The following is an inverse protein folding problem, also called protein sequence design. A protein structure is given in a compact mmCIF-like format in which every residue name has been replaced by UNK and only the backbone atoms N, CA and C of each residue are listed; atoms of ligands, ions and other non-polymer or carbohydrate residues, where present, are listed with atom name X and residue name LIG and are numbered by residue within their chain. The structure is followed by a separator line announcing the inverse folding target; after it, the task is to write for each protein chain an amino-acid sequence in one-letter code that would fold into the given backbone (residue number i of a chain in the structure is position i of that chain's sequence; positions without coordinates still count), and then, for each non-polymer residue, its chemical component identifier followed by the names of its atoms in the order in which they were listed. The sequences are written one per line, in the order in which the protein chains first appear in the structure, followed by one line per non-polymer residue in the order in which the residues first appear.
data_IF_099291951988
#
_entry.id   IF_099291951988
#
_cell.length_a   1.000
_cell.length_b   1.000
_cell.length_c   1.000
_cell.angle_alpha   90.00
_cell.angle_beta   90.00
_cell.angle_gamma   90.00
#
_symmetry.space_group_name_H-M   'P 1'
#
loop_
_entity.id
_entity.type
_entity.pdbx_description
1 polymer ?
#
# COMPACT_ATOMS: atom_id res chain seq x y z
N UNK A 1 42.19 5.51 23.86
CA UNK A 1 40.81 5.29 23.84
C UNK A 1 40.05 6.08 22.57
N UNK A 2 39.80 4.94 21.18
CA UNK A 2 39.04 5.79 19.94
C UNK A 2 37.61 5.59 20.92
N UNK A 3 37.24 7.07 20.69
CA UNK A 3 35.63 7.14 21.09
C UNK A 3 35.01 5.95 20.47
N UNK A 4 34.06 5.40 21.55
CA UNK A 4 33.30 4.44 21.00
C UNK A 4 32.16 5.17 19.41
N UNK A 5 32.55 4.66 18.87
CA UNK A 5 31.62 4.88 17.60
C UNK A 5 30.13 4.20 17.64
N UNK A 6 29.48 5.09 17.85
CA UNK A 6 27.84 4.74 18.38
C UNK A 6 27.58 3.93 17.37
N UNK A 7 27.29 2.76 17.04
CA UNK A 7 27.23 1.66 16.01
C UNK A 7 25.89 3.07 15.01
N UNK A 8 25.68 3.32 14.34
CA UNK A 8 24.53 4.37 13.52
C UNK A 8 24.04 3.17 12.49
N UNK A 9 24.21 2.82 12.10
CA UNK A 9 24.08 1.71 11.08
C UNK A 9 23.01 1.05 10.98
N UNK A 10 22.18 0.73 12.20
CA UNK A 10 20.84 0.36 12.70
C UNK A 10 19.76 1.40 12.23
N UNK A 11 20.33 2.56 13.21
CA UNK A 11 19.23 3.77 12.82
C UNK A 11 19.03 4.32 11.30
N UNK A 12 20.21 4.47 10.91
CA UNK A 12 20.49 5.13 9.85
C UNK A 12 19.52 4.38 8.39
N UNK A 13 19.78 2.93 8.83
CA UNK A 13 18.81 2.14 7.91
C UNK A 13 17.40 1.71 7.83
N UNK A 14 17.60 2.41 9.24
CA UNK A 14 15.80 2.28 9.89
C UNK A 14 15.18 4.04 9.22
N UNK A 15 15.94 4.57 9.27
CA UNK A 15 15.35 5.98 8.26
C UNK A 15 15.26 5.97 6.59
N UNK A 16 16.70 5.03 6.39
CA UNK A 16 15.80 5.41 4.92
C UNK A 16 14.99 3.88 4.56
N UNK A 17 14.49 2.85 5.28
CA UNK A 17 13.79 2.41 5.10
C UNK A 17 12.32 3.11 4.97
N UNK A 18 12.12 3.94 6.45
CA UNK A 18 11.05 4.52 6.92
C UNK A 18 10.93 5.57 5.70
N UNK A 19 12.27 5.85 5.23
CA UNK A 19 11.67 7.03 3.71
C UNK A 19 11.27 5.98 2.42
N UNK A 20 11.57 5.20 2.17
CA UNK A 20 11.00 3.89 1.28
C UNK A 20 10.31 3.61 1.35
N UNK A 21 9.20 3.57 2.66
CA UNK A 21 7.97 3.43 2.71
C UNK A 21 6.91 4.39 2.20
N UNK A 22 7.86 5.78 2.87
CA UNK A 22 7.08 7.06 2.03
C UNK A 22 6.95 7.42 1.01
N UNK A 23 8.16 7.58 0.14
CA UNK A 23 7.85 7.13 -1.48
C UNK A 23 7.26 6.19 -1.85
N UNK A 24 7.35 4.75 -1.68
CA UNK A 24 6.68 3.81 -2.36
C UNK A 24 4.88 4.48 -2.38
N UNK A 25 4.73 4.24 -1.25
CA UNK A 25 3.54 4.90 -1.17
C UNK A 25 2.84 6.24 -1.75
N UNK A 26 3.53 7.25 -1.15
CA UNK A 26 3.26 8.57 -1.94
C UNK A 26 3.75 8.83 -3.43
N UNK A 27 4.53 7.71 -4.09
CA UNK A 27 4.32 7.79 -5.45
C UNK A 27 3.88 7.04 -6.48
N UNK A 28 3.23 6.40 -5.83
CA UNK A 28 2.52 5.09 -6.13
C UNK A 28 0.77 5.75 -6.30
N UNK A 29 0.72 6.46 -5.28
CA UNK A 29 -0.94 7.38 -5.13
C UNK A 29 -1.07 8.92 -5.38
N UNK A 30 0.06 9.42 -6.25
CA UNK A 30 -0.22 10.74 -6.20
C UNK A 30 -1.14 10.86 -7.76
N UNK A 31 -0.94 9.87 -8.29
CA UNK A 31 -1.68 9.88 -10.10
C UNK A 31 -2.92 9.95 -9.43
N UNK A 32 -3.82 9.48 -8.72
CA UNK A 32 -4.90 8.97 -8.32
C UNK A 32 -5.91 10.67 -8.20
N UNK A 33 -5.22 11.77 -7.72
CA UNK A 33 -5.51 13.01 -7.33
C UNK A 33 -4.80 13.89 -8.88
N UNK A 34 -3.64 13.43 -9.14
CA UNK A 34 -3.18 14.57 -10.74
C UNK A 34 -4.58 13.84 -11.73
N UNK A 35 -4.76 12.71 -11.86
CA UNK A 35 -5.70 12.56 -12.51
C UNK A 35 -6.97 13.55 -12.48
N UNK A 36 -7.34 13.93 -12.18
CA UNK A 36 -8.58 14.87 -11.69
C UNK A 36 -8.47 16.63 -12.70
N UNK A 37 -7.30 16.03 -12.64
CA UNK A 37 -6.47 17.57 -13.71
C UNK A 37 -6.64 17.08 -15.43
N UNK A 38 -6.00 16.01 -15.20
CA UNK A 38 -5.40 15.55 -16.53
C UNK A 38 -5.96 15.60 -17.77
N UNK A 39 -7.34 14.91 -17.58
CA UNK A 39 -8.64 14.75 -18.81
C UNK A 39 -8.40 16.19 -19.52
N UNK A 40 -8.15 17.60 -19.04
CA UNK A 40 -8.57 18.80 -19.76
C UNK A 40 -6.92 19.09 -20.47
N UNK A 41 -5.94 18.33 -19.98
CA UNK A 41 -4.30 18.50 -20.43
C UNK A 41 -4.09 17.74 -21.72
N UNK A 42 -5.00 16.35 -21.62
CA UNK A 42 -4.62 15.38 -22.83
C UNK A 42 -6.06 15.28 -23.41
N UNK A 43 -7.00 15.94 -23.45
CA UNK A 43 -8.30 15.85 -24.27
C UNK A 43 -8.60 14.29 -24.00
N UNK A 44 -8.54 13.69 -22.87
CA UNK A 44 -8.92 12.35 -22.94
C UNK A 44 -9.74 11.84 -21.57
N UNK A 45 -11.07 11.22 -21.75
CA UNK A 45 -11.72 11.05 -20.79
C UNK A 45 -11.21 10.29 -19.65
N UNK A 46 -11.72 10.67 -18.00
CA UNK A 46 -11.07 10.76 -16.91
C UNK A 46 -10.90 8.97 -16.35
N UNK A 47 -11.57 8.07 -17.49
CA UNK A 47 -11.68 6.89 -17.03
C UNK A 47 -10.50 5.86 -17.87
N UNK A 48 -10.05 6.85 -19.18
CA UNK A 48 -9.34 6.37 -19.88
C UNK A 48 -7.38 7.15 -19.29
N UNK A 49 -7.63 8.15 -18.86
CA UNK A 49 -6.72 8.32 -17.88
C UNK A 49 -6.79 7.68 -16.71
N UNK A 50 -7.53 7.30 -15.93
CA UNK A 50 -7.62 6.97 -14.94
C UNK A 50 -6.42 5.22 -15.10
N UNK A 51 -7.04 4.81 -16.66
CA UNK A 51 -6.45 3.55 -17.10
C UNK A 51 -5.39 3.42 -17.09
N UNK A 52 -4.44 4.22 -17.34
CA UNK A 52 -2.95 4.55 -17.90
C UNK A 52 -1.91 4.22 -16.81
N UNK A 53 -1.98 4.41 -15.41
CA UNK A 53 -1.91 3.89 -14.11
C UNK A 53 -1.90 2.12 -14.09
N UNK A 54 -2.78 1.35 -14.95
CA UNK A 54 -3.41 0.18 -14.68
C UNK A 54 -1.79 -1.03 -14.69
N UNK A 55 -0.93 -0.69 -15.66
CA UNK A 55 0.26 -1.90 -15.99
C UNK A 55 1.31 -0.96 -14.97
N UNK A 56 1.29 0.03 -14.02
CA UNK A 56 1.77 0.54 -13.25
C UNK A 56 1.67 -0.76 -12.16
N UNK A 57 0.20 -0.94 -11.88
CA UNK A 57 0.29 -1.24 -10.44
C UNK A 57 0.18 -2.75 -11.07
N UNK A 58 0.03 -3.44 -11.71
CA UNK A 58 0.27 -4.66 -12.45
C UNK A 58 1.62 -5.03 -11.79
N UNK A 59 2.59 -4.50 -12.61
CA UNK A 59 4.06 -4.42 -12.15
C UNK A 59 4.36 -4.18 -10.84
N UNK A 60 3.74 -3.81 -10.06
CA UNK A 60 4.00 -3.55 -8.54
C UNK A 60 3.50 -4.14 -8.00
N UNK A 61 2.64 -5.08 -8.30
CA UNK A 61 2.87 -6.72 -7.76
C UNK A 61 3.52 -7.73 -8.08
N UNK A 62 3.45 -7.83 -9.56
CA UNK A 62 4.47 -8.55 -10.08
C UNK A 62 5.94 -8.91 -10.12
N UNK A 63 5.98 -7.40 -10.19
CA UNK A 63 7.53 -7.20 -9.95
C UNK A 63 8.32 -7.90 -8.57
N UNK A 64 7.32 -7.84 -7.73
CA UNK A 64 7.58 -7.78 -6.13
C UNK A 64 8.34 -8.96 -5.82
N UNK A 65 8.14 -10.23 -6.79
CA UNK A 65 8.71 -11.44 -6.97
C UNK A 65 10.46 -11.64 -7.34
N UNK A 66 10.48 -11.06 -8.53
CA UNK A 66 11.72 -10.96 -9.26
C UNK A 66 12.81 -9.98 -7.73
N UNK A 67 12.19 -8.50 -7.70
CA UNK A 67 12.99 -7.64 -7.06
C UNK A 67 13.41 -8.76 -5.13
N UNK A 68 12.23 -9.38 -4.71
CA UNK A 68 12.84 -10.06 -3.47
C UNK A 68 13.57 -11.40 -3.91
N UNK A 69 14.02 -11.97 -5.00
CA UNK A 69 14.97 -12.91 -5.46
C UNK A 69 15.86 -12.28 -5.24
N UNK A 70 16.28 -11.13 -6.12
CA UNK A 70 17.54 -10.07 -6.77
C UNK A 70 18.14 -9.71 -4.98
N UNK A 71 17.17 -9.32 -3.72
CA UNK A 71 17.56 -8.77 -2.79
C UNK A 71 18.28 -9.65 -2.08
N UNK A 72 17.81 -10.65 -2.15
CA UNK A 72 18.00 -12.23 -1.68
C UNK A 72 19.39 -12.60 -2.06
N UNK A 73 19.54 -12.48 -3.29
CA UNK A 73 21.16 -13.35 -3.81
C UNK A 73 22.08 -12.30 -3.97
N UNK A 74 21.82 -10.74 -4.39
CA UNK A 74 23.00 -9.88 -4.32
C UNK A 74 22.54 -9.22 -3.31
N UNK A 75 22.09 -8.34 -2.94
CA UNK A 75 22.28 -6.92 -2.08
C UNK A 75 20.98 -6.39 -1.59
N UNK A 76 20.48 -6.33 -0.75
CA UNK A 76 19.29 -5.50 -0.19
C UNK A 76 19.68 -4.21 -0.58
N UNK A 77 20.52 -3.39 0.72
CA UNK A 77 21.12 -2.02 -0.13
C UNK A 77 21.34 -1.48 -1.17
N UNK A 78 21.64 -2.37 -2.22
CA UNK A 78 21.87 -2.03 -3.55
C UNK A 78 20.76 -2.21 -4.50
N UNK A 79 19.54 -3.07 -4.48
CA UNK A 79 18.20 -2.80 -4.71
C UNK A 79 17.61 -1.57 -4.17
N UNK A 80 17.82 -1.41 -2.51
CA UNK A 80 17.03 -0.02 -2.18
C UNK A 80 17.87 1.26 -3.22
N UNK A 81 18.72 1.54 -3.42
CA UNK A 81 19.24 2.41 -4.11
C UNK A 81 18.62 1.86 -5.71
N UNK A 82 18.68 1.00 -6.51
CA UNK A 82 17.66 1.42 -7.34
C UNK A 82 16.60 1.44 -7.64
N UNK A 83 15.95 1.41 -6.47
CA UNK A 83 14.82 1.44 -6.22
C UNK A 83 14.54 3.06 -5.73
N UNK A 84 15.01 3.75 -5.14
CA UNK A 84 15.17 5.01 -4.90
C UNK A 84 15.38 5.73 -6.54
N UNK A 85 16.31 5.94 -6.79
CA UNK A 85 17.05 6.47 -8.35
C UNK A 85 16.01 6.49 -9.21
N UNK A 86 15.49 4.84 -9.48
CA UNK A 86 14.80 4.52 -10.41
C UNK A 86 13.22 4.91 -10.46
N UNK A 87 12.38 4.63 -9.38
CA UNK A 87 11.52 5.32 -9.22
C UNK A 87 11.09 6.71 -9.48
N UNK A 88 12.56 7.57 -8.56
CA UNK A 88 12.36 8.68 -8.81
C UNK A 88 12.40 9.40 -10.05
N UNK A 89 13.35 8.80 -10.78
CA UNK A 89 13.54 8.92 -12.67
C UNK A 89 12.44 8.54 -13.29
N UNK A 90 11.79 7.46 -12.61
CA UNK A 90 10.74 7.35 -13.51
C UNK A 90 9.19 8.53 -13.31
N UNK A 91 9.43 8.84 -12.11
CA UNK A 91 8.35 10.13 -11.11
C UNK A 91 9.14 11.62 -12.14
N UNK A 92 9.90 11.76 -12.06
CA UNK A 92 10.54 13.29 -12.83
C UNK A 92 9.81 12.96 -14.63
N UNK A 93 10.14 11.92 -14.84
CA UNK A 93 9.63 11.59 -16.75
C UNK A 93 8.87 11.48 -16.62
N UNK A 94 7.74 11.31 -15.64
CA UNK A 94 6.27 11.34 -15.64
C UNK A 94 5.79 12.79 -15.94
N UNK A 95 6.73 13.63 -15.00
CA UNK A 95 5.99 15.16 -15.31
C UNK A 95 6.77 15.98 -16.30
N UNK A 96 7.11 15.40 -17.33
CA UNK A 96 7.74 15.90 -18.50
C UNK A 96 7.08 15.65 -19.54
N UNK A 97 5.88 14.36 -19.02
CA UNK A 97 4.89 13.35 -20.54
C UNK A 97 4.22 14.72 -21.16
N UNK A 98 4.14 14.61 -22.40
CA UNK A 98 3.47 15.45 -23.44
C UNK A 98 2.71 14.80 -24.30
N UNK A 99 2.37 13.18 -24.40
CA UNK A 99 0.99 12.72 -24.33
C UNK A 99 1.22 11.77 -23.58
N UNK A 100 0.09 10.92 -24.07
CA UNK A 100 -0.87 9.73 -23.26
C UNK A 100 -0.02 8.67 -23.23
N UNK A 101 1.02 8.67 -24.40
CA UNK A 101 1.65 7.33 -24.47
C UNK A 101 3.12 7.58 -23.14
N UNK A 102 3.71 8.93 -23.09
CA UNK A 102 4.91 9.06 -22.31
C UNK A 102 4.37 9.08 -20.72
N UNK A 103 3.26 8.97 -20.42
CA UNK A 103 2.29 9.26 -19.31
C UNK A 103 2.51 7.97 -18.51
N UNK A 104 1.52 6.62 -19.58
CA UNK A 104 1.87 5.35 -19.56
C UNK A 104 3.05 4.89 -19.23
N UNK A 105 4.10 5.45 -20.01
CA UNK A 105 5.22 4.41 -19.94
C UNK A 105 5.56 5.26 -18.32
N UNK A 106 5.65 6.21 -18.21
CA UNK A 106 6.43 6.98 -16.83
C UNK A 106 6.06 6.03 -15.56
N UNK A 107 4.48 6.02 -15.94
CA UNK A 107 3.03 5.38 -15.04
C UNK A 107 3.88 3.78 -14.26
N UNK A 108 4.00 3.44 -15.66
CA UNK A 108 4.31 1.85 -15.56
C UNK A 108 5.68 1.75 -15.04
N UNK A 109 7.10 2.36 -15.38
CA UNK A 109 8.12 2.10 -14.90
C UNK A 109 8.09 2.79 -13.13
N UNK A 110 6.99 3.73 -12.81
CA UNK A 110 7.00 3.92 -10.94
C UNK A 110 6.69 2.78 -10.69
N UNK A 111 5.75 1.87 -10.98
CA UNK A 111 5.04 0.85 -10.61
C UNK A 111 6.11 -0.10 -10.65
N UNK A 112 6.92 -0.57 -11.69
CA UNK A 112 8.01 -1.38 -11.76
C UNK A 112 9.11 -0.99 -10.58
N UNK A 113 9.26 -0.18 -10.50
CA UNK A 113 10.26 0.56 -9.41
C UNK A 113 10.15 0.77 -8.00
N UNK A 114 8.59 0.30 -8.08
CA UNK A 114 8.18 0.41 -6.83
C UNK A 114 7.91 -1.04 -6.14
N UNK A 115 7.97 -2.17 -6.62
CA UNK A 115 7.94 -3.13 -6.52
C UNK A 115 9.13 -4.17 -5.83
N UNK A 116 9.88 -3.49 -5.30
CA UNK A 116 11.41 -3.36 -5.44
C UNK A 116 11.40 -3.37 -3.44
N UNK A 117 10.59 -2.04 -2.99
CA UNK A 117 10.48 -1.76 -1.89
C UNK A 117 9.42 -3.05 -0.80
N UNK A 118 8.57 -3.00 -0.81
CA UNK A 118 7.91 -4.03 0.08
C UNK A 118 8.58 -5.54 0.51
N UNK A 119 9.30 -6.34 -0.97
CA UNK A 119 10.06 -7.53 -0.23
C UNK A 119 11.46 -6.90 -0.01
N UNK A 120 11.79 -6.16 -0.53
CA UNK A 120 13.47 -5.96 -0.28
C UNK A 120 13.52 -5.21 1.28
N UNK A 121 12.97 -4.01 1.29
CA UNK A 121 13.51 -2.83 1.83
C UNK A 121 12.35 -3.36 3.77
N UNK A 122 11.43 -3.93 3.86
CA UNK A 122 11.08 -4.66 4.75
C UNK A 122 11.97 -5.74 5.01
N UNK A 123 12.73 -6.36 4.47
CA UNK A 123 13.19 -7.33 4.66
C UNK A 123 14.40 -6.95 5.34
N UNK A 124 15.52 -5.52 4.45
CA UNK A 124 16.66 -5.38 5.43
C UNK A 124 16.05 -4.34 6.61
N UNK A 125 15.10 -3.92 6.66
CA UNK A 125 14.63 -2.75 7.85
C UNK A 125 14.62 -4.24 9.34
N UNK A 126 13.83 -5.05 8.83
CA UNK A 126 13.99 -6.47 9.87
C UNK A 126 15.19 -7.13 10.44
N UNK A 127 16.39 -7.27 9.38
CA UNK A 127 17.28 -7.80 9.86
C UNK A 127 18.37 -6.97 10.64
N UNK A 128 18.12 -5.60 10.66
CA UNK A 128 18.67 -4.61 11.24
C UNK A 128 17.98 -4.07 12.77
N UNK A 129 16.67 -4.60 12.66
CA UNK A 129 15.96 -4.55 14.25
C UNK A 129 16.15 -5.16 15.45
N UNK A 130 16.29 -4.16 16.19
CA UNK A 130 16.45 -5.04 17.54
C UNK A 130 15.28 -5.32 18.38
N UNK A 131 13.90 -4.35 17.93
CA UNK A 131 12.68 -4.85 18.46
C UNK A 131 12.09 -5.21 17.16
N UNK A 132 11.59 -6.15 16.37
CA UNK A 132 11.29 -5.97 15.25
C UNK A 132 9.51 -5.86 15.27
N UNK A 133 9.00 -5.69 16.41
CA UNK A 133 7.60 -5.41 16.06
C UNK A 133 7.32 -4.21 16.43
N UNK A 134 7.83 -3.14 16.60
CA UNK A 134 8.05 -2.06 17.04
C UNK A 134 8.76 -1.25 15.72
N UNK A 135 9.76 -1.76 15.07
CA UNK A 135 10.51 -1.16 14.21
C UNK A 135 9.43 -1.04 13.05
N UNK A 136 8.51 -2.55 12.88
CA UNK A 136 8.06 -2.89 11.62
C UNK A 136 6.68 -2.04 12.18
N UNK A 137 5.98 -1.56 13.23
CA UNK A 137 5.17 -0.62 13.01
C UNK A 137 5.26 0.71 13.07
N UNK A 138 6.56 1.08 13.54
CA UNK A 138 6.61 2.89 12.63
C UNK A 138 7.03 2.96 11.30
N UNK A 139 7.57 1.98 10.71
CA UNK A 139 7.65 1.63 9.22
C UNK A 139 6.12 1.65 8.40
N UNK A 140 5.08 0.78 9.07
CA UNK A 140 4.14 0.76 8.55
C UNK A 140 3.40 2.24 8.88
N UNK A 141 3.46 3.49 9.97
CA UNK A 141 3.47 4.27 9.97
C UNK A 141 3.67 5.59 8.84
N UNK A 142 5.15 5.31 8.48
CA UNK A 142 6.05 5.70 7.51
C UNK A 142 4.94 5.44 6.06
N UNK A 143 4.74 4.51 6.33
CA UNK A 143 3.77 4.03 4.68
C UNK A 143 1.86 4.64 4.47
N UNK A 144 1.78 4.81 5.69
CA UNK A 144 0.35 5.28 5.64
C UNK A 144 0.43 7.10 5.76
N UNK A 145 1.55 7.18 6.11
CA UNK A 145 1.79 8.93 6.01
C UNK A 145 2.23 9.25 4.73
N UNK A 146 3.16 8.35 3.62
CA UNK A 146 3.24 8.77 2.30
C UNK A 146 1.68 9.02 1.70
N UNK A 147 0.96 7.88 1.85
CA UNK A 147 -0.32 7.80 1.38
C UNK A 147 -1.43 9.11 1.78
N UNK A 148 -1.24 9.37 2.92
CA UNK A 148 -1.76 10.51 3.36
C UNK A 148 -1.59 12.14 2.78
N UNK A 149 0.04 12.09 2.29
CA UNK A 149 0.70 13.36 2.06
C UNK A 149 0.46 13.47 0.76
N UNK A 150 0.27 12.53 0.19
CA UNK A 150 -0.12 12.71 -1.66
C UNK A 150 -0.83 12.97 -2.16
N UNK A 151 -2.06 12.94 -1.83
CA UNK A 151 -2.86 13.91 -1.70
C UNK A 151 -3.22 15.08 -2.08
N UNK A 152 -2.92 15.42 -0.70
CA UNK A 152 -2.36 16.98 -0.11
C UNK A 152 -1.48 17.76 -1.10
N UNK A 153 -0.56 16.79 -1.06
CA UNK A 153 1.12 17.49 -2.32
C UNK A 153 0.27 17.60 -3.59
N UNK A 154 -0.34 17.13 -3.99
CA UNK A 154 -0.42 16.76 -5.62
C UNK A 154 -1.61 18.09 -5.39
N UNK A 155 -2.59 18.39 -4.73
CA UNK A 155 -3.87 18.86 -4.84
C UNK A 155 -2.89 20.42 -4.95
N UNK A 156 -2.76 20.58 -3.78
CA UNK A 156 -1.44 22.11 -3.80
C UNK A 156 -0.46 21.96 -5.20
N UNK A 157 0.19 21.36 -5.73
CA UNK A 157 1.27 21.61 -6.83
C UNK A 157 0.31 22.17 -7.57
N UNK A 158 -1.11 21.33 -8.12
CA UNK A 158 -1.98 21.90 -9.22
C UNK A 158 -2.47 23.16 -8.92
N UNK A 159 -3.22 23.27 -8.32
CA UNK A 159 -3.78 25.04 -7.89
C UNK A 159 -3.06 26.23 -8.04
N UNK A 160 -1.68 26.29 -7.44
CA UNK A 160 -1.06 26.78 -6.83
C UNK A 160 0.50 26.72 -7.83
N UNK A 161 1.35 25.92 -8.19
CA UNK A 161 2.52 25.68 -8.81
C UNK A 161 2.03 24.84 -10.84
N UNK A 162 1.79 23.88 -10.92
CA UNK A 162 1.60 23.26 -12.12
C UNK A 162 1.30 21.31 -11.24
N UNK A 163 0.87 20.78 -12.01
CA UNK A 163 1.04 19.44 -12.36
C UNK A 163 2.16 18.62 -12.83
N UNK A 164 3.12 19.38 -13.12
CA UNK A 164 4.26 18.45 -13.68
C UNK A 164 5.02 18.88 -12.31
N UNK A 165 4.95 19.90 -11.38
CA UNK A 165 5.79 19.99 -9.98
C UNK A 165 5.05 18.54 -9.04
N UNK A 166 4.43 18.39 -9.33
CA UNK A 166 3.68 17.15 -8.08
C UNK A 166 4.36 15.99 -8.50
N UNK A 167 5.05 16.00 -10.04
CA UNK A 167 5.82 14.39 -9.95
C UNK A 167 7.33 14.74 -10.13
N UNK A 168 7.70 15.98 -10.67
CA UNK A 168 8.83 16.31 -10.34
C UNK A 168 9.58 16.49 -9.14
N UNK A 169 9.27 17.14 -8.55
CA UNK A 169 9.35 17.30 -7.29
C UNK A 169 9.81 16.19 -6.28
N UNK A 170 8.68 15.44 -5.80
CA UNK A 170 9.24 14.18 -5.41
C UNK A 170 10.00 13.09 -5.86
N UNK A 171 9.77 13.29 -7.29
CA UNK A 171 10.84 12.69 -7.62
C UNK A 171 12.70 12.44 -7.90
N UNK A 172 13.06 14.28 -7.47
CA UNK A 172 13.48 14.50 -7.32
C UNK A 172 14.40 14.38 -5.94
N UNK A 173 13.56 14.29 -5.19
CA UNK A 173 13.80 13.80 -3.64
C UNK A 173 13.74 13.15 -3.35
N UNK A 174 13.18 11.39 -4.10
CA UNK A 174 13.68 10.17 -4.42
C UNK A 174 14.80 10.02 -4.75
N UNK A 175 15.56 10.88 -5.81
CA UNK A 175 17.22 10.58 -6.69
C UNK A 175 17.79 10.73 -5.36
N UNK A 176 17.56 12.00 -4.79
CA UNK A 176 18.84 12.21 -4.20
C UNK A 176 18.58 11.88 -2.88
N UNK A 177 17.26 11.00 -2.08
CA UNK A 177 17.53 9.92 -1.06
C UNK A 177 18.15 9.01 -1.84
N UNK A 178 18.20 8.16 -3.15
CA UNK A 178 18.62 6.97 -3.61
C UNK A 178 20.35 7.33 -3.63
N UNK A 179 20.79 8.64 -4.08
CA UNK A 179 22.44 8.58 -3.78
C UNK A 179 22.68 8.85 -2.24
N UNK A 180 21.99 9.39 -1.56
CA UNK A 180 22.51 9.57 -0.07
C UNK A 180 22.94 7.99 0.55
N UNK A 181 21.25 7.58 -0.08
CA UNK A 181 22.06 5.66 0.49
C UNK A 181 23.33 5.13 -0.43
N UNK A 182 23.55 5.25 -1.51
CA UNK A 182 24.43 4.81 -2.41
C UNK A 182 25.50 5.68 -1.66
N UNK A 183 25.81 6.78 -1.39
CA UNK A 183 27.20 7.18 -0.92
C UNK A 183 27.05 6.54 0.70
N UNK A 184 26.10 6.59 1.57
CA UNK A 184 26.06 5.52 2.95
C UNK A 184 26.87 4.27 2.72
N UNK A 185 26.60 3.80 1.92
CA UNK A 185 26.87 2.24 1.63
C UNK A 185 28.21 1.84 1.41
N UNK A 186 28.50 2.86 0.28
CA UNK A 186 30.33 3.00 -0.61
C UNK A 186 31.16 3.34 0.41
N UNK A 187 30.78 4.03 1.62
CA UNK A 187 31.28 4.27 3.19
C UNK A 187 30.71 3.28 4.35
N UNK A 188 30.63 2.41 4.30
CA UNK A 188 30.49 1.10 4.97
C UNK A 188 29.33 1.81 6.23
N UNK A 189 28.69 3.01 5.80
CA UNK A 189 27.32 3.31 7.43
C UNK A 189 26.35 2.66 7.26
N UNK A 190 26.30 1.94 5.99
CA UNK A 190 25.03 0.92 6.27
C UNK A 190 25.52 -0.46 5.37
N UNK A 191 24.89 -1.51 5.54
CA UNK A 191 25.10 -2.70 5.40
C UNK A 191 24.28 -3.71 5.17
N UNK A 192 24.77 -4.56 4.39
CA UNK A 192 23.41 -5.47 4.00
C UNK A 192 23.70 -6.85 5.32
N UNK A 193 22.41 -6.81 5.80
CA UNK A 193 23.00 -7.61 7.52
C UNK A 193 22.05 -9.01 7.22
N UNK A 194 22.62 -10.10 7.20
CA UNK A 194 22.03 -11.38 7.04
C UNK A 194 21.87 -11.72 8.57
N UNK A 195 20.38 -12.00 8.92
CA UNK A 195 20.43 -12.52 10.33
C UNK A 195 20.09 -14.23 10.06
N UNK A 196 20.65 -14.90 10.80
CA UNK A 196 19.99 -16.45 10.86
C UNK A 196 18.70 -16.29 11.73
N UNK A 197 17.55 -16.23 11.08
CA UNK A 197 16.57 -16.64 11.57
C UNK A 197 16.45 -17.61 12.28
N UNK A 198 16.07 -17.79 13.80
CA UNK A 198 15.14 -19.10 14.59
C UNK A 198 13.69 -19.25 13.05
N UNK A 199 14.05 -20.71 13.32
CA UNK A 199 12.75 -21.07 12.76
C UNK A 199 11.47 -20.79 13.35
N UNK A 200 10.61 -20.26 13.07
CA UNK A 200 9.29 -19.87 13.26
C UNK A 200 8.37 -21.63 13.77
N UNK A 201 7.57 -21.85 14.67
CA UNK A 201 7.06 -23.00 14.94
C UNK A 201 6.10 -23.39 13.33
N UNK A 202 6.24 -24.92 13.07
CA UNK A 202 5.60 -25.39 12.49
C UNK A 202 3.78 -25.45 12.59
N UNK A 203 3.27 -24.90 11.41
CA UNK A 203 1.65 -25.37 11.89
C UNK A 203 1.52 -26.38 11.94
N UNK A 204 0.09 -26.29 12.19
CA UNK A 204 -1.07 -27.36 12.60
C UNK A 204 -0.96 -28.52 11.33
N UNK A 205 -1.23 -29.49 11.28
CA UNK A 205 -1.27 -30.39 10.19
C UNK A 205 -2.81 -30.67 9.83
N UNK A 206 -2.89 -30.36 8.05
CA UNK A 206 -4.56 -30.19 7.83
C UNK A 206 -4.67 -29.44 7.80
N UNK A 207 -4.88 -27.98 8.62
CA UNK A 207 -5.37 -26.57 8.35
C UNK A 207 -4.75 -25.75 7.06
N UNK A 208 -3.67 -25.97 6.98
CA UNK A 208 -2.72 -25.13 5.46
C UNK A 208 -3.24 -25.09 4.70
N UNK A 209 -3.69 -26.30 3.85
CA UNK A 209 -4.40 -25.91 2.46
C UNK A 209 -5.73 -24.98 2.06
N UNK A 210 -6.51 -25.48 3.35
CA UNK A 210 -8.17 -24.63 3.42
C UNK A 210 -7.74 -22.97 4.09
N UNK A 211 -6.71 -23.58 5.16
CA UNK A 211 -6.53 -21.64 5.22
C UNK A 211 -6.20 -20.94 3.92
N UNK A 212 -4.85 -21.57 3.23
CA UNK A 212 -4.36 -20.96 1.90
C UNK A 212 -5.44 -20.09 1.07
N UNK A 213 -6.64 -21.73 0.55
CA UNK A 213 -7.45 -21.16 0.08
C UNK A 213 -8.07 -20.00 0.11
N UNK A 214 -8.36 -20.26 1.51
CA UNK A 214 -9.28 -18.95 2.06
C UNK A 214 -8.25 -17.15 1.85
N UNK A 215 -6.92 -17.64 2.39
CA UNK A 215 -6.54 -16.34 2.14
C UNK A 215 -6.10 -16.11 0.44
N UNK A 216 -6.26 -16.72 0.13
CA UNK A 216 -5.62 -16.61 -1.86
C UNK A 216 -6.97 -16.17 -2.04
N UNK A 217 -7.98 -16.06 -2.06
CA UNK A 217 -9.83 -15.28 -2.10
C UNK A 217 -9.62 -14.35 -1.55
N UNK A 218 -9.35 -14.17 -0.20
CA UNK A 218 -9.78 -12.83 0.58
C UNK A 218 -8.68 -12.06 0.14
N UNK A 219 -7.31 -12.20 0.34
CA UNK A 219 -6.36 -11.32 -0.43
C UNK A 219 -6.40 -10.78 -1.95
N UNK A 220 -7.07 -11.46 -2.80
CA UNK A 220 -7.13 -11.25 -4.05
C UNK A 220 -8.84 -9.66 -3.84
N UNK A 221 -9.69 -10.53 -3.03
CA UNK A 221 -11.15 -8.83 -2.51
C UNK A 221 -10.48 -8.13 -1.78
N UNK A 222 -9.56 -8.24 -1.18
CA UNK A 222 -8.59 -7.16 -0.47
C UNK A 222 -8.11 -6.43 -1.40
N UNK A 223 -7.47 -6.73 -1.88
CA UNK A 223 -6.12 -6.10 -3.42
C UNK A 223 -6.97 -5.42 -4.20
N UNK A 224 -8.35 -5.93 -4.49
CA UNK A 224 -9.49 -5.41 -5.64
C UNK A 224 -10.11 -4.26 -4.61
N UNK A 225 -10.80 -3.79 -3.67
CA UNK A 225 -11.22 -3.05 -2.97
C UNK A 225 -10.13 -2.17 -2.66
N UNK A 226 -9.21 -2.32 -1.96
CA UNK A 226 -7.89 -1.36 -1.17
C UNK A 226 -7.86 -0.57 -2.93
N UNK A 227 -7.41 -1.40 -3.65
CA UNK A 227 -6.74 -0.36 -4.94
C UNK A 227 -7.69 0.67 -5.49
N UNK A 228 -8.85 0.35 -5.21
CA UNK A 228 -10.00 0.78 -6.44
C UNK A 228 -10.52 2.05 -5.54
N UNK A 229 -10.24 1.61 -4.10
CA UNK A 229 -10.56 2.84 -2.69
C UNK A 229 -9.64 4.05 -2.86
N UNK A 230 -8.33 3.33 -2.76
CA UNK A 230 -7.24 4.71 -3.15
C UNK A 230 -7.01 5.15 -3.96
N UNK A 231 -7.22 4.46 -5.35
CA UNK A 231 -7.18 5.74 -6.54
C UNK A 231 -8.78 5.85 -7.25
N UNK A 232 -9.68 5.64 -6.23
CA UNK A 232 -10.77 6.66 -6.83
C UNK A 232 -11.12 7.66 -5.87
N UNK A 233 -10.42 7.41 -4.33
CA UNK A 233 -11.44 8.68 -3.30
C UNK A 233 -10.95 9.74 -4.11
N UNK A 234 -10.29 10.55 -4.47
CA UNK A 234 -10.23 11.85 -4.83
C UNK A 234 -11.42 12.36 -5.68
N UNK A 235 -11.75 11.31 -6.86
CA UNK A 235 -12.79 11.60 -7.68
C UNK A 235 -14.20 11.24 -6.87
N UNK A 236 -14.50 10.04 -6.00
CA UNK A 236 -15.45 10.42 -5.18
C UNK A 236 -16.06 11.48 -4.80
N UNK A 237 -15.10 12.41 -3.68
CA UNK A 237 -14.94 13.25 -3.48
C UNK A 237 -15.65 14.93 -4.36
N UNK A 238 -14.87 14.54 -5.19
CA UNK A 238 -14.90 15.43 -6.37
C UNK A 238 -16.47 15.69 -6.79
N UNK A 239 -17.07 14.71 -6.79
CA UNK A 239 -18.57 13.90 -7.67
C UNK A 239 -19.63 13.99 -6.90
N UNK A 240 -19.30 13.54 -5.57
CA UNK A 240 -20.21 13.68 -4.37
C UNK A 240 -20.30 14.74 -3.46
N UNK A 241 -19.58 15.40 -3.25
CA UNK A 241 -19.75 16.25 -2.37
C UNK A 241 -19.98 18.08 -3.00
N UNK A 242 -20.42 18.94 -2.68
CA UNK A 242 -20.50 20.62 -2.94
C UNK A 242 -19.90 21.30 -3.51
N UNK A 243 -20.23 22.04 -4.52
CA UNK A 243 -18.90 23.00 -5.40
C UNK A 243 -18.35 23.38 -4.28
N UNK A 244 -18.40 23.80 -3.33
CA UNK A 244 -17.61 24.54 -2.37
C UNK A 244 -16.33 23.51 -1.79
N UNK A 245 -16.36 22.36 -1.69
CA UNK A 245 -14.84 21.82 -2.43
C UNK A 245 -14.90 21.43 -3.66
N UNK A 246 -15.73 20.91 -4.44
CA UNK A 246 -15.19 20.55 -6.02
C UNK A 246 -14.56 21.56 -6.39
N UNK A 247 -14.38 22.52 -6.17
CA UNK A 247 -13.74 23.99 -6.69
C UNK A 247 -11.95 23.92 -6.88
N UNK A 248 -11.16 23.26 -5.75
CA UNK A 248 -10.08 23.33 -5.71
C UNK A 248 -9.67 21.72 -5.30
N UNK A 249 -8.75 21.47 -6.31
CA UNK A 249 -7.70 20.38 -6.16
C UNK A 249 -7.13 20.22 -4.36
N UNK A 250 -6.65 21.10 -4.34
CA UNK A 250 -6.31 21.25 -2.76
C UNK A 250 -7.05 20.97 -1.60
N UNK A 251 -8.68 21.43 -1.79
CA UNK A 251 -9.66 21.39 -0.78
C UNK A 251 -9.69 19.42 -0.98
N UNK A 252 -9.79 19.04 -2.02
CA UNK A 252 -9.88 17.48 -2.37
C UNK A 252 -9.06 16.75 -2.05
N UNK A 253 -7.94 17.29 -2.23
CA UNK A 253 -6.49 16.28 -1.74
C UNK A 253 -6.30 16.42 -0.29
N UNK A 254 -6.69 17.43 0.68
CA UNK A 254 -6.74 17.65 2.09
C UNK A 254 -7.67 16.71 2.33
N UNK A 255 -9.20 16.91 1.91
CA UNK A 255 -10.11 15.98 2.29
C UNK A 255 -9.99 14.49 2.62
N UNK A 256 -9.40 14.12 1.06
CA UNK A 256 -8.72 12.61 0.96
C UNK A 256 -7.56 12.01 1.84
N UNK A 257 -6.81 13.16 2.07
CA UNK A 257 -5.37 12.73 2.79
C UNK A 257 -5.41 12.65 4.47
N UNK A 258 -6.67 13.62 4.97
CA UNK A 258 -7.05 13.54 6.26
C UNK A 258 -7.90 11.94 6.39
N UNK A 259 -9.01 11.68 5.45
CA UNK A 259 -9.63 10.41 5.11
C UNK A 259 -8.54 9.17 5.38
N UNK A 260 -8.12 9.15 4.57
CA UNK A 260 -6.47 8.14 4.64
C UNK A 260 -5.82 8.20 5.94
N UNK A 261 -5.57 9.43 6.59
CA UNK A 261 -4.85 9.67 7.11
C UNK A 261 -5.34 9.02 8.88
N UNK A 262 -6.43 9.61 8.81
CA UNK A 262 -7.68 9.02 10.11
C UNK A 262 -7.55 7.54 10.01
N UNK A 263 -8.03 7.40 9.00
CA UNK A 263 -8.27 5.38 8.71
C UNK A 263 -7.29 4.81 9.05
N UNK A 264 -5.82 5.42 8.59
CA UNK A 264 -4.78 4.94 8.88
C UNK A 264 -3.79 4.76 10.87
N UNK A 265 -5.19 5.26 11.59
CA UNK A 265 -5.12 5.32 13.08
C UNK A 265 -5.71 3.38 13.15
N UNK A 266 -6.45 3.66 12.82
CA UNK A 266 -7.13 1.94 13.04
C UNK A 266 -6.91 0.90 12.40
N UNK A 267 -5.11 0.97 11.57
CA UNK A 267 -4.29 0.09 11.87
C UNK A 267 -3.35 -0.75 12.70
N UNK A 268 -3.67 0.37 14.09
CA UNK A 268 -3.00 0.09 15.38
C UNK A 268 -3.59 -0.12 16.32
N UNK A 269 -5.57 -0.02 15.86
CA UNK A 269 -6.14 -0.73 16.73
C UNK A 269 -6.56 -1.96 16.48
N UNK A 270 -6.56 -2.39 14.91
CA UNK A 270 -6.00 -3.78 14.37
C UNK A 270 -4.93 -4.70 14.84
N UNK A 271 -3.79 -4.23 14.85
CA UNK A 271 -3.03 -4.38 15.45
C UNK A 271 -3.20 -5.10 17.09
N UNK A 272 -4.05 -4.15 17.86
CA UNK A 272 -4.08 -4.23 19.58
C UNK A 272 -5.35 -5.52 19.49
N UNK A 273 -5.85 -5.29 18.73
CA UNK A 273 -7.08 -6.16 18.27
C UNK A 273 -6.73 -7.46 18.89
N UNK A 274 -5.65 -7.88 17.35
CA UNK A 274 -5.16 -8.91 16.86
C UNK A 274 -4.38 -9.78 18.17
N UNK A 275 -3.68 -8.73 19.02
CA UNK A 275 -3.38 -9.61 20.07
C UNK A 275 -3.80 -10.03 21.30
N UNK A 276 -5.16 -9.77 21.62
CA UNK A 276 -6.23 -9.76 22.45
C UNK A 276 -7.07 -10.69 22.01
N UNK A 277 -8.05 -10.39 20.95
CA UNK A 277 -8.64 -11.39 20.52
C UNK A 277 -7.73 -12.67 19.07
N UNK A 278 -8.83 -13.72 19.19
CA UNK A 278 -8.54 -14.56 17.95
C UNK A 278 -8.50 -13.34 16.32
N UNK A 279 -7.18 -13.84 15.77
CA UNK A 279 -7.49 -13.21 14.37
C UNK A 279 -8.25 -13.63 13.74
N UNK A 280 -8.89 -14.56 13.38
CA UNK A 280 -9.99 -15.46 13.07
C UNK A 280 -11.49 -14.35 12.84
N UNK A 281 -11.84 -14.19 14.28
CA UNK A 281 -12.84 -13.15 15.00
C UNK A 281 -12.78 -11.76 14.08
N UNK A 282 -11.32 -11.08 14.25
CA UNK A 282 -11.12 -9.58 13.52
C UNK A 282 -11.59 -9.62 12.61
N UNK A 283 -10.71 -10.67 11.61
CA UNK A 283 -10.98 -11.08 10.30
C UNK A 283 -12.41 -10.90 9.83
N UNK A 284 -12.71 -11.76 10.55
CA UNK A 284 -14.25 -11.57 9.91
C UNK A 284 -15.27 -10.70 10.56
N UNK A 285 -15.18 -9.99 11.77
CA UNK A 285 -15.71 -8.74 11.85
C UNK A 285 -15.49 -7.70 11.16
N UNK A 286 -14.62 -7.55 11.04
CA UNK A 286 -14.03 -5.61 9.79
C UNK A 286 -14.14 -6.45 8.17
N UNK A 287 -14.29 -7.61 8.14
CA UNK A 287 -15.18 -7.51 6.71
C UNK A 287 -16.37 -7.80 6.70
N UNK A 288 -17.54 -8.32 7.23
CA UNK A 288 -18.28 -8.08 7.71
C UNK A 288 -19.01 -6.51 7.93
N UNK A 289 -18.27 -5.88 8.74
CA UNK A 289 -18.34 -4.42 8.81
C UNK A 289 -18.26 -3.52 7.33
N UNK A 290 -17.46 -3.95 6.34
CA UNK A 290 -16.90 -3.72 5.84
C UNK A 290 -18.14 -3.74 4.42
N UNK A 291 -18.72 -4.57 4.53
CA UNK A 291 -20.16 -4.49 3.52
C UNK A 291 -20.79 -3.44 3.38
N UNK A 292 -21.79 -3.33 4.18
CA UNK A 292 -22.23 -1.78 5.25
C UNK A 292 -22.00 -0.82 4.83
N UNK A 293 -20.52 -0.28 4.84
CA UNK A 293 -19.86 0.79 4.71
C UNK A 293 -19.48 0.77 2.86
N UNK A 294 -19.70 -0.19 2.47
CA UNK A 294 -19.08 0.01 0.90
C UNK A 294 -20.63 -0.09 0.29
N UNK A 295 -21.52 -0.61 0.62
CA UNK A 295 -22.87 -0.02 0.03
C UNK A 295 -22.92 1.47 0.18
N UNK A 296 -22.99 1.97 1.97
CA UNK A 296 -23.39 3.61 1.86
C UNK A 296 -22.19 4.48 1.13
N UNK A 297 -21.24 4.37 0.95
CA UNK A 297 -20.38 4.77 -0.04
C UNK A 297 -20.60 4.98 -1.51
N UNK A 298 -21.74 4.13 -2.24
CA UNK A 298 -22.34 3.89 -3.41
C UNK A 298 -23.87 4.70 -3.23
N UNK A 299 -24.44 4.99 -1.87
CA UNK A 299 -25.68 5.55 -1.75
C UNK A 299 -25.44 7.22 -1.34
N UNK A 300 -24.23 7.14 -0.90
CA UNK A 300 -24.04 8.51 -0.24
C UNK A 300 -23.75 9.91 -0.79
N UNK A 301 -24.30 10.49 -0.43
CA UNK A 301 -23.65 12.43 -1.23
C UNK A 301 -22.92 13.31 0.27
N UNK A 302 -22.56 14.18 0.02
CA UNK A 302 -22.34 15.61 0.65
C UNK A 302 -21.82 14.72 2.43
N UNK A 303 -21.64 15.00 3.24
CA UNK A 303 -21.26 14.65 4.71
C UNK A 303 -21.45 13.53 4.88
N UNK A 304 -22.12 12.53 4.04
CA UNK A 304 -22.60 11.44 4.47
C UNK A 304 -21.66 10.60 4.01
N UNK A 305 -21.21 10.79 2.68
CA UNK A 305 -20.51 10.10 1.87
C UNK A 305 -18.62 10.44 2.88
N UNK A 306 -18.45 11.40 3.19
CA UNK A 306 -17.10 11.41 3.97
C UNK A 306 -16.94 10.47 5.35
N UNK A 307 -18.50 10.34 5.88
CA UNK A 307 -18.64 9.09 7.21
C UNK A 307 -18.17 7.76 5.97
N UNK A 308 -19.05 7.35 5.70
CA UNK A 308 -19.16 6.45 4.38
C UNK A 308 -17.62 5.65 4.06
N UNK A 309 -16.75 6.88 3.50
CA UNK A 309 -15.32 6.87 3.24
C UNK A 309 -14.85 6.56 4.42
N UNK A 310 -14.39 7.47 5.38
CA UNK A 310 -13.43 7.03 6.27
C UNK A 310 -14.21 5.43 7.26
N UNK A 311 -15.23 5.28 7.25
CA UNK A 311 -15.91 4.31 7.82
C UNK A 311 -15.13 2.79 6.74
N UNK A 312 -15.11 3.02 5.39
CA UNK A 312 -15.03 1.45 4.94
C UNK A 312 -13.40 1.87 4.94
N UNK A 313 -12.66 2.92 4.78
CA UNK A 313 -11.64 2.54 5.00
C UNK A 313 -10.59 2.27 5.99
N UNK A 314 -11.29 2.85 7.26
CA UNK A 314 -10.75 2.10 8.46
C UNK A 314 -11.30 0.73 8.87
N UNK A 315 -12.50 0.08 8.15
CA UNK A 315 -12.37 -1.21 8.49
C UNK A 315 -11.41 -1.99 7.82
N UNK A 316 -10.81 -1.90 6.55
CA UNK A 316 -10.28 -2.15 5.28
C UNK A 316 -8.98 -2.42 5.89
N UNK A 317 -8.43 -1.09 6.54
CA UNK A 317 -7.02 -1.40 6.49
C UNK A 317 -6.98 -1.97 8.31
N UNK A 318 -7.98 -2.14 8.84
CA UNK A 318 -8.04 -2.64 10.89
C UNK A 318 -7.37 -4.32 10.92
N UNK A 319 -8.18 -4.93 10.00
CA UNK A 319 -7.81 -5.94 9.54
C UNK A 319 -6.48 -6.64 9.15
N UNK A 320 -5.96 -6.23 8.49
CA UNK A 320 -4.58 -6.32 8.32
C UNK A 320 -3.57 -6.95 8.79
N UNK A 321 -3.70 -6.57 10.52
CA UNK A 321 -2.95 -7.67 11.19
C UNK A 321 -3.13 -8.99 11.48
N UNK A 322 -4.41 -8.65 11.35
CA UNK A 322 -5.00 -10.39 11.68
C UNK A 322 -4.52 -11.49 10.53
N UNK A 323 -5.18 -10.81 9.06
CA UNK A 323 -4.57 -11.18 8.23
C UNK A 323 -2.96 -11.59 7.50
N UNK A 324 -2.20 -10.86 8.30
CA UNK A 324 -0.98 -11.24 8.49
C UNK A 324 -0.26 -12.06 9.42
N UNK A 325 -1.39 -12.19 10.89
CA UNK A 325 -0.81 -13.22 11.21
C UNK A 325 -1.46 -14.81 10.77
N UNK A 326 -2.49 -15.01 10.16
CA UNK A 326 -3.13 -15.97 10.07
C UNK A 326 -2.23 -16.39 8.41
N UNK A 327 -1.29 -15.65 8.07
CA UNK A 327 -0.33 -16.21 6.88
C UNK A 327 0.65 -16.75 7.68
N UNK A 328 1.36 -16.02 8.93
CA UNK A 328 2.87 -16.51 8.97
C UNK A 328 2.30 -17.78 9.85
N UNK A 329 0.93 -17.98 10.55
CA UNK A 329 0.58 -19.05 11.15
C UNK A 329 0.62 -20.22 10.39
N UNK A 330 -0.59 -20.20 9.29
CA UNK A 330 -0.61 -21.20 9.06
C UNK A 330 0.62 -21.85 7.15
N UNK A 331 1.06 -20.65 7.11
CA UNK A 331 2.13 -21.15 5.95
C UNK A 331 2.86 -21.78 6.47
N UNK A 332 2.91 -23.11 5.80
CA UNK A 332 4.64 -23.78 6.06
C UNK A 332 5.87 -23.15 5.88
N UNK A 333 6.85 -23.50 6.37
CA UNK A 333 8.23 -22.30 6.45
C UNK A 333 8.93 -22.17 5.19
N UNK A 334 8.87 -23.79 4.09
CA UNK A 334 9.61 -23.85 2.76
C UNK A 334 8.22 -23.21 1.79
N UNK A 335 7.05 -22.61 2.40
CA UNK A 335 6.73 -21.83 1.25
C UNK A 335 6.24 -20.31 1.54
N UNK A 336 6.83 -19.95 2.66
CA UNK A 336 6.53 -18.50 3.17
C UNK A 336 7.29 -17.80 2.58
N UNK A 337 7.97 -17.27 1.60
CA UNK A 337 8.34 -16.35 0.90
C UNK A 337 7.39 -16.59 -0.12
N UNK A 338 6.94 -17.74 -0.66
CA UNK A 338 6.05 -18.05 -1.96
C UNK A 338 5.01 -17.12 -1.51
N UNK A 339 4.33 -17.64 -0.70
CA UNK A 339 2.74 -17.04 0.22
C UNK A 339 3.00 -15.73 0.38
N UNK A 340 4.11 -14.87 0.75
CA UNK A 340 4.01 -13.72 0.87
C UNK A 340 4.48 -12.88 -0.46
N UNK A 341 4.81 -13.44 -1.49
CA UNK A 341 4.88 -13.50 -2.51
C UNK A 341 3.54 -12.88 -3.35
N UNK A 342 2.97 -14.53 -3.14
CA UNK A 342 1.33 -14.28 -3.93
C UNK A 342 1.05 -13.19 -3.09
N UNK A 343 0.88 -13.03 -1.71
CA UNK A 343 0.02 -12.05 -1.36
C UNK A 343 0.42 -10.44 -1.94
N UNK A 344 1.50 -10.51 -1.85
CA UNK A 344 1.26 -8.90 -2.90
C UNK A 344 0.96 -9.03 -4.44
N UNK A 345 1.38 -9.95 -5.11
CA UNK A 345 0.56 -10.20 -6.31
C UNK A 345 -1.00 -9.91 -6.39
N UNK A 346 -1.46 -10.76 -5.26
CA UNK A 346 -2.82 -10.12 -5.26
C UNK A 346 -3.41 -8.46 -4.45
N UNK A 347 -2.28 -8.53 -3.33
CA UNK A 347 -2.82 -7.29 -3.18
C UNK A 347 -2.53 -5.98 -3.86
N UNK A 348 -1.49 -6.09 -4.72
CA UNK A 348 -1.08 -4.89 -5.50
C UNK A 348 -0.97 -4.97 -6.91
N UNK A 349 -0.74 -6.54 -7.87
CA UNK A 349 -1.21 -6.73 -8.94
C UNK A 349 -2.74 -6.95 -9.30
N UNK A 350 -3.51 -6.98 -8.47
CA UNK A 350 -5.13 -6.93 -8.95
C UNK A 350 -5.62 -5.31 -9.14
N UNK A 351 -5.16 -4.78 -8.25
CA UNK A 351 -5.29 -3.21 -8.54
C UNK A 351 -5.35 -2.81 -9.47
N UNK A 352 -4.20 -3.43 -10.33
CA UNK A 352 -4.34 -2.40 -11.48
C UNK A 352 -5.60 -2.79 -12.80
N UNK A 353 -6.30 -3.97 -12.42
CA UNK A 353 -7.37 -4.70 -13.16
C UNK A 353 -8.53 -3.70 -12.73
N UNK A 354 -8.54 -3.22 -11.47
CA UNK A 354 -9.66 -2.60 -10.62
C UNK A 354 -9.09 -1.47 -10.99
N UNK A 355 -8.68 0.01 -11.31
CA UNK A 355 -8.74 0.86 -12.00
C UNK A 355 -8.46 1.17 -13.32
N UNK A 356 -8.69 0.02 -13.77
CA UNK A 356 -9.08 -0.12 -15.42
C UNK A 356 -10.61 -0.11 -15.22
N UNK A 357 -11.05 -0.91 -14.50
CA UNK A 357 -12.58 -1.09 -13.99
C UNK A 357 -13.52 0.12 -13.63
N UNK A 358 -12.39 0.45 -12.75
CA UNK A 358 -13.08 1.68 -12.33
C UNK A 358 -13.32 2.77 -13.06
N UNK A 359 -12.31 3.02 -13.83
CA UNK A 359 -12.03 3.78 -14.80
C UNK A 359 -13.68 4.10 -15.76
N UNK A 360 -13.88 2.80 -16.72
CA UNK A 360 -14.48 2.31 -17.63
C UNK A 360 -16.13 2.19 -17.06
N UNK A 361 -16.70 1.98 -15.93
CA UNK A 361 -17.42 2.23 -15.55
C UNK A 361 -17.91 3.92 -14.38
N UNK A 362 -16.92 4.57 -14.49
CA UNK A 362 -16.96 5.68 -14.27
C UNK A 362 -17.90 6.69 -15.87
N UNK A 363 -16.96 6.18 -16.78
CA UNK A 363 -16.76 7.00 -17.85
C UNK A 363 -18.47 6.57 -19.01
N UNK A 364 -18.62 5.69 -18.61
CA UNK A 364 -20.21 5.01 -19.03
C UNK A 364 -21.04 5.70 -17.90
N UNK A 365 -21.16 5.56 -16.90
CA UNK A 365 -22.40 5.83 -15.80
C UNK A 365 -22.38 7.60 -15.06
N UNK A 366 -21.04 8.02 -15.08
CA UNK A 366 -20.38 9.21 -14.51
C UNK A 366 -20.77 8.99 -12.95
N UNK A 367 -20.66 7.88 -12.06
CA UNK A 367 -20.87 7.95 -10.88
C UNK A 367 -19.88 6.61 -10.44
N UNK A 368 -19.36 6.57 -9.15
CA UNK A 368 -18.86 5.12 -8.59
C UNK A 368 -19.77 4.08 -8.26
N UNK A 369 -21.26 4.74 -8.13
CA UNK A 369 -21.97 3.69 -7.14
C UNK A 369 -21.95 2.25 -7.57
N UNK A 370 -21.72 1.98 -8.95
CA UNK A 370 -22.06 0.72 -9.37
C UNK A 370 -20.39 -0.64 -8.73
N UNK A 371 -19.36 0.64 -8.62
CA UNK A 371 -18.46 -0.12 -8.52
C UNK A 371 -18.08 -0.56 -6.90
N UNK A 372 -18.67 0.55 -6.24
CA UNK A 372 -18.42 0.40 -4.69
C UNK A 372 -19.91 -0.80 -4.41
N UNK A 373 -21.01 -0.69 -5.10
CA UNK A 373 -21.62 -2.20 -5.17
C UNK A 373 -20.89 -3.71 -5.44
N UNK A 374 -19.66 -3.54 -6.30
CA UNK A 374 -19.26 -4.59 -6.78
C UNK A 374 -18.57 -4.86 -6.16
N UNK A 375 -17.19 -3.66 -5.16
CA UNK A 375 -16.85 -3.87 -4.11
C UNK A 375 -17.67 -4.79 -2.75
N UNK A 376 -18.60 -4.02 -2.51
CA UNK A 376 -19.42 -4.72 -1.51
C UNK A 376 -19.62 -6.36 -1.64
N UNK A 377 -19.79 -6.66 -2.91
CA UNK A 377 -20.14 -7.89 -3.67
C UNK A 377 -18.61 -8.90 -2.66
N UNK A 378 -17.53 -8.26 -3.82
CA UNK A 378 -16.59 -8.77 -3.58
C UNK A 378 -16.21 -9.08 -1.42
N UNK A 379 -16.72 -8.02 -1.07
CA UNK A 379 -16.54 -8.43 0.34
C UNK A 379 -17.18 -9.37 1.39
N UNK A 380 -18.56 -9.41 0.21
CA UNK A 380 -19.44 -10.52 1.16
C UNK A 380 -18.59 -11.74 0.47
N UNK A 381 -18.06 -12.05 -0.65
CA UNK A 381 -17.11 -13.78 -0.83
C UNK A 381 -16.26 -13.36 -0.13
N UNK A 382 -15.48 -12.18 0.69
CA UNK A 382 -14.45 -12.53 1.62
C UNK A 382 -14.98 -13.01 2.52
N UNK A 383 -16.42 -12.83 3.35
CA UNK A 383 -17.40 -12.94 4.39
C UNK A 383 -17.10 -14.42 4.74
N UNK A 384 -17.63 -15.06 3.21
CA UNK A 384 -18.26 -16.22 3.52
C UNK A 384 -16.59 -17.27 3.17
N UNK A 385 -15.71 -16.78 2.67
CA UNK A 385 -14.42 -17.44 2.69
C UNK A 385 -14.08 -17.66 3.97
N UNK A 386 -13.78 -16.73 4.79
CA UNK A 386 -13.70 -16.25 5.94
C UNK A 386 -14.13 -17.08 6.76
N UNK A 387 -15.43 -17.63 7.19
CA UNK A 387 -16.36 -18.44 7.83
C UNK A 387 -15.40 -19.97 7.80
N UNK A 388 -14.81 -20.03 6.95
CA UNK A 388 -14.28 -21.25 6.62
C UNK A 388 -12.85 -21.36 7.06
N UNK A 389 -12.43 -20.43 7.91
CA UNK A 389 -11.16 -20.63 8.39
C UNK A 389 -11.34 -21.09 9.91
N UNK A 390 -10.97 -21.83 10.55
CA UNK A 390 -10.28 -22.95 11.51
C UNK A 390 -11.14 -22.21 12.50
N UNK A 391 -11.66 -22.84 14.08
CA UNK A 391 -12.44 -22.15 15.09
C UNK A 391 -11.19 -21.75 15.91
N UNK A 392 -10.54 -22.98 15.75
CA UNK A 392 -9.38 -23.40 16.79
C UNK A 392 -7.78 -22.58 16.71
N UNK A 393 -7.94 -21.24 16.63
CA UNK A 393 -7.22 -19.94 16.65
C UNK A 393 -7.29 -19.39 18.13
N UNK A 394 -6.99 -20.10 19.14
CA UNK A 394 -6.45 -19.65 20.92
C UNK A 394 -5.11 -19.16 20.19
N UNK A 395 -5.05 -18.08 21.28
CA UNK A 395 -3.98 -17.18 21.26
C UNK A 395 -2.57 -18.33 21.58
N UNK A 396 -1.62 -18.21 20.87
CA UNK A 396 -0.15 -18.76 21.51
C UNK A 396 0.24 -17.97 22.59
N UNK A 397 -0.09 -16.66 23.15
CA UNK A 397 0.21 -15.86 24.00
C UNK A 397 -0.32 -16.50 25.69
N UNK A 398 0.51 -17.67 26.17
CA UNK A 398 0.02 -18.01 27.33
C UNK A 398 1.74 -19.32 27.66
N UNK A 399 3.01 -19.00 26.92
CA UNK A 399 3.84 -19.25 27.77
C UNK A 399 4.08 -17.92 28.61
N UNK A 400 4.74 -17.91 29.78
CA UNK A 400 5.35 -17.17 30.20
C UNK A 400 6.66 -16.82 30.46
N UNK A 401 6.95 -16.18 29.49
CA UNK A 401 8.98 -15.43 29.55
C UNK A 401 9.34 -15.50 31.09
N UNK A 402 9.47 -17.23 31.04
CA UNK A 402 10.24 -17.12 32.37
C UNK A 402 11.60 -16.10 32.38
N UNK A 403 11.47 -15.64 33.30
CA UNK A 403 12.62 -14.54 33.75
C UNK A 403 14.36 -14.91 33.98
#
# INVERSE_FOLDING_TARGET
MKPSQVDSGPVMSMAFSNAGHVFTHMLTILYATAVLYLPGEFDLAYGEMLGLSSVGLILFGVGSLPAGWFGDRWSQVGMLVIFFIGIGVATVFTGFAKNATSLFIGLSLIGLFASIYHPVGIAWLVACARRQGLTLGINGAFGHLGSAIAPVFVGIMIDYVSWRAAFVLPGAAAILTGGFLWIAWVNDWVSDRVTDRAPLPAPAPGDYRRVFLVLLVTMACNGFVYAGMMNTAPKVFEVGLTVAVADSYTKIGILTGIVIGLSSVCSFIGGWLADRYSARRIYLVFWMLLVPSLILVAMASGNTLILAMLLAMSFLVTFAAAENMLVARYTPFKWRSLAYGARFVLALGIGGLTVYLAGDLFDRTGTFSVLYLVFSVAAVIAVLFAFWLPSTARSIHKQPVSI
#
